data_IF_155842503387
#
_entry.id   IF_155842503387
#
_cell.length_a   1.000
_cell.length_b   1.000
_cell.length_c   1.000
_cell.angle_alpha   90.00
_cell.angle_beta   90.00
_cell.angle_gamma   90.00
#
_symmetry.space_group_name_H-M   'P 1'
#
loop_
_entity.id
_entity.type
_entity.pdbx_description
1 polymer ?
#
# COMPACT_ATOMS: atom_id res chain seq x y z
N UNK A 1 -18.62 -23.63 33.29
CA UNK A 1 -18.43 -23.06 31.73
C UNK A 1 -17.83 -24.64 31.37
N UNK A 2 -18.13 -25.63 30.48
CA UNK A 2 -17.22 -26.32 29.83
C UNK A 2 -15.58 -26.90 29.53
N UNK A 3 -15.96 -25.37 28.21
CA UNK A 3 -15.19 -24.62 27.73
C UNK A 3 -13.76 -23.89 28.58
N UNK A 4 -14.47 -23.28 29.46
CA UNK A 4 -13.36 -22.82 30.56
C UNK A 4 -12.65 -23.65 30.98
N UNK A 5 -13.44 -24.55 31.70
CA UNK A 5 -12.28 -25.72 32.23
C UNK A 5 -11.67 -26.71 31.37
N UNK A 6 -12.13 -26.58 30.43
CA UNK A 6 -10.84 -27.00 29.06
C UNK A 6 -9.56 -26.21 28.88
N UNK A 7 -9.97 -24.72 28.57
CA UNK A 7 -9.02 -23.78 28.40
C UNK A 7 -7.53 -24.00 29.48
N UNK A 8 -8.41 -23.64 30.60
CA UNK A 8 -7.37 -24.13 31.90
C UNK A 8 -7.10 -25.18 32.22
N UNK A 9 -7.28 -26.51 31.86
CA UNK A 9 -6.35 -27.37 31.27
C UNK A 9 -5.33 -27.77 30.55
N UNK A 10 -5.49 -26.67 29.45
CA UNK A 10 -4.93 -27.11 28.12
C UNK A 10 -3.82 -25.72 28.60
N UNK A 11 -4.20 -24.34 29.30
CA UNK A 11 -3.05 -23.57 29.45
C UNK A 11 -2.13 -24.38 30.83
N UNK A 12 -2.53 -24.83 31.70
CA UNK A 12 -1.61 -25.58 33.01
C UNK A 12 -0.80 -26.63 32.25
N UNK A 13 -0.94 -27.71 31.62
CA UNK A 13 -0.88 -28.50 30.78
C UNK A 13 0.57 -28.02 29.90
N UNK A 14 0.51 -27.30 28.93
CA UNK A 14 0.80 -26.72 28.01
C UNK A 14 2.02 -25.13 28.14
N UNK A 15 1.79 -24.45 28.78
CA UNK A 15 2.27 -23.37 29.07
C UNK A 15 4.02 -22.96 29.24
N UNK A 16 4.30 -24.47 29.58
CA UNK A 16 5.90 -23.97 29.48
C UNK A 16 6.38 -25.20 28.35
N UNK A 17 5.33 -25.40 27.12
CA UNK A 17 6.62 -26.07 26.28
C UNK A 17 5.68 -24.29 25.00
N UNK A 18 5.35 -23.45 25.45
CA UNK A 18 5.28 -22.16 24.34
C UNK A 18 6.82 -22.06 23.93
N UNK A 19 6.47 -21.97 22.45
CA UNK A 19 8.36 -21.55 21.82
C UNK A 19 7.65 -20.51 21.65
N UNK A 20 8.26 -19.19 21.83
CA UNK A 20 7.94 -17.46 21.02
C UNK A 20 9.23 -17.07 20.53
N UNK A 21 9.25 -17.06 19.36
CA UNK A 21 10.40 -16.49 18.51
C UNK A 21 9.84 -14.45 18.47
N UNK A 22 10.29 -14.43 19.98
CA UNK A 22 10.26 -12.69 19.87
C UNK A 22 10.90 -11.79 18.68
N UNK A 23 11.92 -12.39 18.36
CA UNK A 23 12.84 -11.72 17.54
C UNK A 23 12.51 -11.85 16.21
N UNK A 24 11.72 -12.67 15.79
CA UNK A 24 10.91 -13.14 14.36
C UNK A 24 10.09 -12.30 14.32
N UNK A 25 9.05 -12.08 15.57
CA UNK A 25 7.83 -11.47 15.52
C UNK A 25 8.41 -9.64 15.44
N UNK A 26 9.23 -9.03 16.04
CA UNK A 26 9.63 -7.80 16.18
C UNK A 26 10.08 -7.86 14.71
N UNK A 27 10.95 -8.69 14.39
CA UNK A 27 11.34 -8.24 12.96
C UNK A 27 10.56 -8.06 11.58
N UNK A 28 9.65 -9.09 11.79
CA UNK A 28 8.24 -8.92 10.89
C UNK A 28 7.36 -7.56 11.19
N UNK A 29 7.64 -7.22 12.31
CA UNK A 29 6.61 -5.95 13.05
C UNK A 29 7.41 -4.94 12.57
N UNK A 30 8.97 -4.40 11.98
CA UNK A 30 9.60 -3.75 11.64
C UNK A 30 9.54 -3.57 10.46
N UNK A 31 9.69 -4.54 9.71
CA UNK A 31 9.49 -5.08 7.87
C UNK A 31 8.00 -4.10 7.60
N UNK A 32 6.68 -4.47 8.47
CA UNK A 32 5.41 -4.38 8.44
C UNK A 32 5.16 -2.71 7.78
N UNK A 33 5.81 -1.95 9.14
CA UNK A 33 5.69 -0.84 9.40
C UNK A 33 6.59 -0.12 8.75
N UNK A 34 7.57 -0.32 7.87
CA UNK A 34 8.06 0.25 6.90
C UNK A 34 7.24 0.25 5.47
N UNK A 35 6.88 -1.18 5.56
CA UNK A 35 5.79 -0.83 4.32
C UNK A 35 4.88 0.04 4.30
N UNK A 36 3.78 0.06 5.37
CA UNK A 36 2.98 0.69 5.81
C UNK A 36 3.40 2.22 5.76
N UNK A 37 4.48 2.42 6.10
CA UNK A 37 5.14 4.12 5.89
C UNK A 37 5.26 4.30 3.91
N UNK A 38 5.72 3.40 3.36
CA UNK A 38 6.11 3.48 2.22
C UNK A 38 4.87 4.05 1.43
N UNK A 39 3.78 2.68 1.75
CA UNK A 39 2.48 2.72 0.99
C UNK A 39 1.35 3.87 1.56
N UNK A 40 1.80 4.99 2.66
CA UNK A 40 1.37 6.34 2.97
C UNK A 40 1.95 7.49 2.42
N UNK A 41 2.86 7.20 1.20
CA UNK A 41 2.90 7.95 0.62
C UNK A 41 1.75 8.14 -0.73
N UNK A 42 1.09 9.97 -0.48
CA UNK A 42 0.11 10.74 -1.10
C UNK A 42 0.81 12.14 -2.43
N UNK A 43 0.39 11.73 -3.18
CA UNK A 43 0.89 13.02 -4.23
C UNK A 43 -0.29 13.52 -4.86
N UNK A 44 -0.33 14.90 -5.04
CA UNK A 44 -0.88 15.62 -5.41
C UNK A 44 -1.29 15.88 -6.80
N UNK A 45 -1.81 15.27 -8.09
CA UNK A 45 -1.28 15.46 -9.31
C UNK A 45 -2.27 16.38 -10.16
N UNK A 46 -1.27 16.70 -11.32
CA UNK A 46 -2.23 17.29 -12.45
C UNK A 46 -1.66 16.39 -13.31
N UNK A 47 -2.70 16.16 -14.55
CA UNK A 47 -1.85 15.26 -15.99
C UNK A 47 -2.73 16.48 -17.12
N UNK A 48 -1.39 15.88 -18.27
CA UNK A 48 -1.65 16.33 -19.83
C UNK A 48 -1.79 14.99 -20.12
N UNK A 49 -2.86 14.21 -20.87
CA UNK A 49 -2.38 13.20 -21.54
C UNK A 49 -2.71 13.80 -23.42
N UNK A 50 -1.94 13.84 -24.21
CA UNK A 50 -1.92 14.26 -25.44
C UNK A 50 -1.38 12.76 -26.73
N UNK A 51 -2.00 13.00 -27.75
CA UNK A 51 -2.01 11.81 -28.75
C UNK A 51 -1.26 12.50 -29.96
N UNK A 52 -0.44 11.82 -30.61
CA UNK A 52 0.80 12.23 -31.44
C UNK A 52 -0.20 11.82 -33.02
N UNK A 53 -0.89 12.53 -33.58
CA UNK A 53 -1.39 11.84 -35.07
C UNK A 53 -0.26 11.32 -36.36
N UNK A 54 -0.64 10.73 -36.82
CA UNK A 54 0.42 9.86 -37.86
C UNK A 54 1.12 11.03 -38.56
N UNK A 55 0.45 12.27 -38.90
CA UNK A 55 1.35 13.30 -39.32
C UNK A 55 2.09 14.81 -38.87
N UNK A 56 1.96 14.32 -37.62
CA UNK A 56 2.25 15.19 -36.48
C UNK A 56 3.67 14.52 -36.19
N UNK A 57 4.51 15.55 -35.69
CA UNK A 57 5.53 15.02 -34.67
C UNK A 57 5.82 15.23 -33.48
N UNK A 58 5.78 14.12 -32.94
CA UNK A 58 6.10 14.32 -31.54
C UNK A 58 6.75 15.07 -30.69
N UNK A 59 7.91 15.64 -31.25
CA UNK A 59 9.09 17.06 -31.31
C UNK A 59 8.03 17.97 -30.69
N UNK A 60 7.64 18.27 -32.03
CA UNK A 60 7.05 19.61 -32.40
C UNK A 60 5.48 19.86 -31.25
N UNK A 61 5.11 18.63 -30.74
CA UNK A 61 3.89 18.56 -30.51
C UNK A 61 3.77 19.14 -28.49
N UNK A 62 5.58 18.24 -28.32
CA UNK A 62 5.64 18.34 -26.77
C UNK A 62 6.36 19.25 -26.59
N UNK A 63 7.27 20.31 -27.86
CA UNK A 63 7.50 21.76 -27.75
C UNK A 63 6.59 22.99 -27.56
N UNK A 64 5.24 22.69 -28.36
CA UNK A 64 3.98 23.37 -28.43
C UNK A 64 3.09 23.49 -26.82
N UNK A 65 3.68 21.92 -26.04
CA UNK A 65 2.89 21.88 -25.08
C UNK A 65 3.80 22.48 -23.85
N UNK A 66 4.79 22.54 -23.82
CA UNK A 66 6.01 22.57 -23.06
C UNK A 66 6.06 24.21 -23.30
N UNK A 67 6.00 25.08 -24.21
CA UNK A 67 5.91 26.30 -24.38
C UNK A 67 4.44 26.94 -23.13
N UNK A 68 3.68 26.22 -23.62
CA UNK A 68 2.21 26.46 -22.97
C UNK A 68 2.27 26.29 -22.02
N UNK A 69 3.05 25.33 -21.25
CA UNK A 69 3.22 24.98 -19.96
C UNK A 69 4.17 26.08 -19.19
N UNK A 70 4.98 26.93 -19.89
CA UNK A 70 5.59 28.09 -19.46
C UNK A 70 5.01 28.96 -19.31
N UNK A 71 4.69 29.59 -20.71
CA UNK A 71 3.90 30.92 -20.64
C UNK A 71 2.69 30.82 -19.90
N UNK A 72 1.96 29.95 -19.96
CA UNK A 72 0.36 30.41 -19.50
C UNK A 72 0.17 29.56 -18.18
N UNK A 73 0.96 28.58 -17.80
CA UNK A 73 0.74 27.61 -16.53
C UNK A 73 0.28 26.48 -17.08
N UNK A 74 0.50 25.32 -16.46
CA UNK A 74 0.39 23.85 -16.28
C UNK A 74 -2.05 23.55 -16.48
N UNK A 75 -2.22 24.41 -15.95
CA UNK A 75 -3.58 24.06 -16.00
C UNK A 75 -4.25 24.98 -17.85
N UNK A 76 -3.51 26.05 -17.87
CA UNK A 76 -4.31 26.42 -19.24
C UNK A 76 -3.74 25.08 -20.29
N UNK A 77 -2.26 24.70 -20.29
CA UNK A 77 -1.64 23.72 -21.34
C UNK A 77 -2.91 22.72 -20.88
N UNK A 78 -3.19 22.00 -20.27
CA UNK A 78 -3.91 20.57 -20.00
C UNK A 78 -5.49 21.32 -20.51
N UNK A 79 -5.95 22.74 -20.15
CA UNK A 79 -7.19 22.96 -21.17
C UNK A 79 -6.97 22.64 -22.57
N UNK A 80 -5.90 23.28 -23.23
CA UNK A 80 -5.87 23.02 -24.71
C UNK A 80 -5.10 21.96 -25.36
N UNK A 81 -4.64 21.20 -24.53
CA UNK A 81 -3.75 19.98 -25.18
C UNK A 81 -4.04 18.96 -24.64
N UNK A 82 -5.30 18.61 -23.54
CA UNK A 82 -5.03 17.38 -22.96
C UNK A 82 -6.15 17.21 -23.61
N UNK A 83 -6.05 15.47 -23.41
CA UNK A 83 -7.40 14.74 -24.22
C UNK A 83 -8.23 14.04 -22.51
N UNK A 84 -7.84 14.39 -21.65
CA UNK A 84 -8.10 13.60 -20.50
C UNK A 84 -9.63 14.14 -20.29
N UNK A 85 -10.19 13.16 -19.36
CA UNK A 85 -11.69 13.60 -18.66
C UNK A 85 -11.66 15.06 -18.29
N UNK A 86 -10.54 14.97 -17.20
CA UNK A 86 -10.37 16.03 -16.36
C UNK A 86 -9.59 17.61 -16.98
N UNK A 87 -8.99 17.26 -18.44
CA UNK A 87 -8.86 18.93 -18.99
C UNK A 87 -9.32 19.65 -18.36
N UNK A 88 -10.05 19.56 -18.87
CA UNK A 88 -11.12 21.20 -18.39
C UNK A 88 -11.37 22.06 -16.78
N UNK A 89 -10.51 21.33 -16.21
CA UNK A 89 -10.25 21.44 -14.74
C UNK A 89 -8.50 21.33 -14.44
N UNK A 90 -8.24 21.48 -15.45
CA UNK A 90 -6.51 21.51 -15.40
C UNK A 90 -5.99 20.77 -15.31
N UNK A 91 -6.62 18.75 -15.82
CA UNK A 91 -5.79 18.37 -15.47
C UNK A 91 -5.51 18.14 -14.31
N UNK A 92 -6.18 18.03 -12.75
CA UNK A 92 -6.70 18.14 -11.74
C UNK A 92 -7.13 16.72 -11.44
N UNK A 93 -6.05 15.93 -10.90
CA UNK A 93 -6.14 14.41 -10.46
C UNK A 93 -6.83 14.16 -8.94
N UNK A 94 -5.70 15.24 -7.78
CA UNK A 94 -5.96 15.33 -6.80
C UNK A 94 -4.93 14.36 -6.27
N UNK A 95 -5.33 13.85 -4.66
CA UNK A 95 -4.18 13.03 -3.94
C UNK A 95 -4.38 11.43 -4.48
N UNK A 96 -3.51 11.08 -4.93
CA UNK A 96 -3.24 9.56 -5.16
C UNK A 96 -2.30 8.98 -4.26
N UNK A 97 -2.88 7.86 -3.28
CA UNK A 97 -1.57 7.02 -2.78
C UNK A 97 -0.69 6.61 -3.62
N UNK A 98 0.33 6.43 -3.62
CA UNK A 98 1.42 5.77 -4.14
C UNK A 98 1.34 4.52 -4.76
N UNK A 99 0.43 3.24 -4.04
CA UNK A 99 0.19 2.47 -4.15
C UNK A 99 -0.67 2.02 -5.21
N UNK A 100 -1.54 3.46 -5.87
CA UNK A 100 -2.42 3.30 -6.69
C UNK A 100 -1.75 3.59 -8.23
N UNK A 101 -0.29 3.85 -8.22
CA UNK A 101 0.30 4.66 -9.60
C UNK A 101 1.05 3.19 -9.81
N UNK A 102 1.75 2.98 -11.46
CA UNK A 102 2.32 1.96 -11.90
C UNK A 102 4.03 2.16 -11.27
N UNK A 103 4.65 1.34 -11.50
CA UNK A 103 6.11 1.27 -11.05
C UNK A 103 6.80 2.73 -11.82
N UNK A 104 6.29 2.49 -13.81
CA UNK A 104 7.10 3.17 -14.20
C UNK A 104 6.68 4.86 -14.27
N UNK A 105 5.39 5.67 -13.56
CA UNK A 105 4.93 6.80 -13.17
C UNK A 105 6.08 7.03 -11.70
N UNK A 106 6.11 6.03 -10.48
CA UNK A 106 6.71 5.84 -9.28
C UNK A 106 8.15 6.36 -9.80
N UNK A 107 8.79 5.88 -10.33
CA UNK A 107 10.08 6.52 -10.66
C UNK A 107 10.00 7.76 -11.25
N UNK A 108 9.42 7.79 -12.54
CA UNK A 108 9.70 9.13 -12.58
C UNK A 108 8.89 10.32 -11.46
N UNK A 109 7.98 10.07 -10.84
CA UNK A 109 7.32 11.42 -9.93
C UNK A 109 8.01 11.30 -8.38
N UNK A 110 9.08 10.19 -8.51
CA UNK A 110 9.96 10.00 -7.06
C UNK A 110 11.23 11.22 -7.44
N UNK A 111 11.61 11.36 -8.31
CA UNK A 111 12.82 12.03 -8.87
C UNK A 111 12.34 13.69 -9.06
N UNK A 112 11.12 14.14 -8.86
CA UNK A 112 10.54 15.57 -9.45
C UNK A 112 10.43 16.12 -7.88
N UNK A 113 10.57 17.58 -7.90
CA UNK A 113 10.28 18.24 -6.62
C UNK A 113 8.47 18.96 -6.66
N UNK A 114 8.44 19.57 -6.05
CA UNK A 114 6.57 19.84 -5.86
C UNK A 114 7.17 21.17 -6.53
N UNK A 115 5.78 21.36 -7.37
CA UNK A 115 5.73 21.84 -8.34
C UNK A 115 6.42 21.81 -10.13
N UNK A 116 6.83 20.49 -9.71
CA UNK A 116 8.08 20.53 -11.09
C UNK A 116 6.98 19.57 -11.61
N UNK A 117 7.61 19.72 -13.30
CA UNK A 117 6.29 18.45 -14.57
C UNK A 117 7.39 17.99 -15.01
N UNK A 118 6.62 16.68 -15.17
CA UNK A 118 7.63 15.49 -15.67
C UNK A 118 8.05 15.63 -17.16
N UNK A 119 9.05 14.58 -18.15
CA UNK A 119 9.19 14.72 -19.25
C UNK A 119 8.08 14.12 -19.88
N UNK A 120 7.73 13.86 -21.09
CA UNK A 120 6.70 12.91 -21.38
C UNK A 120 6.88 11.61 -21.16
N UNK A 121 5.89 10.56 -20.53
CA UNK A 121 5.82 9.45 -20.34
C UNK A 121 4.77 8.75 -21.69
N UNK A 122 5.41 7.53 -21.94
CA UNK A 122 4.42 6.96 -22.99
C UNK A 122 3.61 5.92 -22.19
N UNK A 123 2.21 6.14 -22.81
CA UNK A 123 1.02 5.27 -22.47
C UNK A 123 0.57 4.67 -23.11
N UNK A 124 -0.46 3.80 -23.08
CA UNK A 124 -1.09 2.75 -24.01
C UNK A 124 -2.07 3.73 -25.06
N UNK A 125 -2.39 5.00 -24.65
CA UNK A 125 -3.05 6.07 -25.69
C UNK A 125 -2.79 7.24 -25.97
N UNK A 126 -1.21 7.30 -25.88
CA UNK A 126 -0.36 8.64 -26.12
C UNK A 126 0.81 8.44 -25.37
N UNK A 127 0.87 10.34 -25.07
CA UNK A 127 1.97 10.63 -23.88
C UNK A 127 1.45 10.94 -22.81
N UNK A 128 1.63 11.21 -21.32
CA UNK A 128 1.36 11.81 -20.41
C UNK A 128 2.36 12.76 -19.83
N UNK A 129 2.17 13.45 -19.08
CA UNK A 129 2.60 14.84 -18.72
C UNK A 129 1.92 14.66 -17.29
N UNK A 130 3.06 14.58 -15.63
CA UNK A 130 2.36 14.78 -14.55
C UNK A 130 2.97 16.17 -14.41
N UNK A 131 2.18 16.89 -13.59
CA UNK A 131 3.18 18.15 -12.70
C UNK A 131 2.75 17.28 -10.87
N UNK A 132 3.65 17.94 -10.00
CA UNK A 132 3.45 17.34 -8.98
C UNK A 132 3.27 18.59 -8.17
N UNK A 133 2.20 18.33 -7.37
CA UNK A 133 1.38 20.18 -6.75
C UNK A 133 2.07 19.95 -5.08
N UNK A 134 2.03 18.69 -4.77
CA UNK A 134 2.00 18.58 -3.50
C UNK A 134 2.63 16.99 -2.93
N UNK A 135 3.72 16.57 -2.09
CA UNK A 135 4.31 15.26 -1.80
C UNK A 135 3.84 15.45 -0.29
N UNK A 136 2.44 14.55 0.36
CA UNK A 136 2.51 14.17 1.96
C UNK A 136 2.99 12.80 2.42
N UNK A 137 3.33 12.62 3.38
CA UNK A 137 3.13 11.51 4.19
C UNK A 137 2.08 11.26 4.91
N UNK A 138 1.14 10.20 4.73
CA UNK A 138 -0.12 9.90 5.36
C UNK A 138 0.46 9.36 7.00
N UNK A 139 1.40 9.78 8.20
CA UNK A 139 1.65 9.58 9.08
C UNK A 139 0.39 8.46 9.55
N UNK A 140 0.57 7.19 9.68
CA UNK A 140 -0.41 6.04 10.44
C UNK A 140 0.63 5.52 11.73
N UNK A 141 0.36 6.66 13.12
CA UNK A 141 0.95 6.43 14.01
C UNK A 141 1.32 5.05 14.86
N UNK A 142 2.06 3.97 13.89
CA UNK A 142 1.64 2.69 14.72
C UNK A 142 2.96 2.53 15.99
N UNK A 143 1.70 2.47 17.31
CA UNK A 143 2.56 2.31 18.59
C UNK A 143 3.09 0.89 18.65
N UNK A 144 4.17 0.47 18.18
CA UNK A 144 5.16 -0.33 18.11
C UNK A 144 5.07 -1.57 19.15
N UNK A 145 4.90 -0.70 19.99
CA UNK A 145 5.14 -1.70 21.63
C UNK A 145 3.55 -2.62 21.37
N UNK A 146 2.21 -1.64 21.75
CA UNK A 146 1.03 -2.13 22.03
C UNK A 146 0.67 -2.99 20.81
N UNK A 147 1.54 -3.14 19.23
CA UNK A 147 1.18 -4.00 18.57
C UNK A 147 2.07 -5.42 18.65
N UNK A 148 3.22 -4.99 19.15
CA UNK A 148 4.13 -5.99 19.24
C UNK A 148 3.57 -7.16 20.65
N UNK A 149 3.17 -6.46 21.54
CA UNK A 149 2.49 -7.11 22.75
C UNK A 149 1.23 -8.00 22.02
N UNK A 150 0.19 -7.51 21.08
CA UNK A 150 -0.69 -7.99 20.45
C UNK A 150 -0.07 -8.99 19.87
N UNK A 151 0.64 -8.88 18.93
CA UNK A 151 1.09 -10.25 18.46
C UNK A 151 1.92 -11.55 18.68
N UNK A 152 2.52 -11.22 20.09
CA UNK A 152 3.52 -12.20 21.03
C UNK A 152 1.50 -12.79 21.57
N UNK A 153 0.71 -12.43 22.48
CA UNK A 153 -0.12 -12.62 22.38
C UNK A 153 -1.00 -13.26 21.54
N UNK A 154 -1.18 -13.06 20.18
CA UNK A 154 -1.91 -14.09 19.45
C UNK A 154 -1.21 -15.29 18.89
N UNK A 155 -0.09 -15.22 19.03
CA UNK A 155 1.13 -16.22 18.93
C UNK A 155 0.89 -17.26 19.88
N UNK A 156 0.93 -16.68 21.23
CA UNK A 156 0.49 -17.78 22.05
C UNK A 156 -0.92 -18.43 22.10
N UNK A 157 -2.03 -17.62 21.63
CA UNK A 157 -3.14 -18.04 21.55
C UNK A 157 -3.10 -19.20 20.48
N UNK A 158 -2.85 -18.76 19.17
CA UNK A 158 -2.45 -19.85 18.01
C UNK A 158 -1.94 -21.15 18.64
N UNK A 159 -0.60 -20.83 19.63
CA UNK A 159 0.57 -22.32 20.03
C UNK A 159 -0.97 -23.59 21.05
N UNK A 160 -1.83 -22.81 21.65
CA UNK A 160 -2.42 -23.25 23.11
C UNK A 160 -3.75 -23.96 21.94
N UNK A 161 -4.21 -23.03 21.12
CA UNK A 161 -5.49 -23.91 20.06
C UNK A 161 -4.39 -25.14 19.19
N UNK A 162 -3.52 -25.07 18.83
CA UNK A 162 -2.83 -26.51 18.42
C UNK A 162 -2.49 -27.44 19.58
N UNK A 163 -2.03 -26.79 20.85
CA UNK A 163 -2.03 -27.98 21.55
C UNK A 163 -3.60 -28.77 22.10
N UNK A 164 -4.45 -27.37 22.13
CA UNK A 164 -6.00 -28.26 22.72
C UNK A 164 -6.33 -28.98 21.45
N UNK A 165 -6.00 -28.62 20.07
CA UNK A 165 -6.80 -30.14 18.84
C UNK A 165 -6.04 -31.33 19.23
N UNK A 166 -4.62 -31.05 19.32
CA UNK A 166 -3.43 -32.36 19.31
C UNK A 166 -4.13 -33.74 20.79
N UNK A 167 -4.45 -32.62 22.02
CA UNK A 167 -4.59 -33.12 23.03
C UNK A 167 -6.06 -33.76 23.24
N UNK A 168 -6.76 -33.07 22.17
CA UNK A 168 -8.34 -33.52 22.01
C UNK A 168 -8.07 -35.09 21.46
N UNK A 169 -7.87 -34.82 20.24
CA UNK A 169 -7.56 -36.06 19.06
C UNK A 169 -6.80 -36.43 19.98
N UNK A 170 -5.95 -36.63 21.26
CA UNK A 170 -5.15 -38.06 22.07
C UNK A 170 -6.03 -38.44 22.49
N UNK A 171 -6.76 -37.72 23.42
CA UNK A 171 -7.81 -38.36 24.40
C UNK A 171 -8.94 -38.82 23.39
N UNK A 172 -9.92 -38.51 22.74
CA UNK A 172 -10.34 -39.53 21.52
C UNK A 172 -10.07 -40.80 21.06
N UNK A 173 -9.14 -40.36 20.75
CA UNK A 173 -8.55 -41.73 20.56
C UNK A 173 -8.18 -43.12 21.41
N UNK A 174 -8.24 -42.73 22.46
CA UNK A 174 -7.92 -43.65 23.79
C UNK A 174 -9.41 -43.55 24.57
N UNK A 175 -10.01 -43.11 24.88
CA UNK A 175 -11.62 -43.21 24.82
C UNK A 175 -12.23 -44.18 23.80
N UNK A 176 -13.19 -45.28 24.04
CA UNK A 176 -14.21 -46.25 23.61
C UNK A 176 -15.65 -45.31 24.12
N UNK A 177 -15.76 -43.88 23.19
CA UNK A 177 -17.31 -43.70 23.54
C UNK A 177 -18.28 -44.88 23.16
N UNK A 178 -18.86 -45.48 23.76
CA UNK A 178 -19.62 -46.34 23.61
C UNK A 178 -21.20 -45.41 23.66
N UNK A 179 -21.79 -45.25 22.43
CA UNK A 179 -23.57 -45.02 22.42
C UNK A 179 -24.05 -45.43 22.59
N UNK A 180 -24.50 -45.09 24.09
CA UNK A 180 -26.15 -46.00 24.43
C UNK A 180 -27.30 -45.67 23.48
#
# INVERSE_FOLDING_TARGET
>A
NIESNWNQLIFEKFQNQLSINEEEIKNKLKQYILEQNYSNLEYNLSQIIFEVKSNESFKKKYEMISESIINQGFKNASNLYSIAENAKTGGNIGWINKTQLSNRIIEVIENLKNDEVSKPIQISNGFLIIKIKEKRKKEKKIDFEKEFQRLISREKNNQFNQFSIIYFNKIKQNININEL
#
